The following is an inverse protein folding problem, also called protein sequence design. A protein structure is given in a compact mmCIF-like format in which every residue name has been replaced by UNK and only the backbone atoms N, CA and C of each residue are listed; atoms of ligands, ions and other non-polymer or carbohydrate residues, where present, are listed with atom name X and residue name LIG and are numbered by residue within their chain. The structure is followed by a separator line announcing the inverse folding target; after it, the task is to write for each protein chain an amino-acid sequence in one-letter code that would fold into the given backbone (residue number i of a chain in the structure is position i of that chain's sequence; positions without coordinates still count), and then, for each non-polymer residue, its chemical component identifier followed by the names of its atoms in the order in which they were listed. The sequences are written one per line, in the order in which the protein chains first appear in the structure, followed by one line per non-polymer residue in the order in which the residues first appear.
data_IF_457398164729
#
_entry.id   IF_457398164729
#
_cell.length_a   1.000
_cell.length_b   1.000
_cell.length_c   1.000
_cell.angle_alpha   90.00
_cell.angle_beta   90.00
_cell.angle_gamma   90.00
#
_symmetry.space_group_name_H-M   'P 1'
#
loop_
_entity.id
_entity.type
_entity.pdbx_description
1 polymer ?
#
# COMPACT_ATOMS: atom_id res chain seq x y z
N UNK A 1 -3.64 11.10 -1.60
CA UNK A 1 -4.90 11.78 -1.79
C UNK A 1 -6.15 11.53 -0.30
N UNK A 2 -7.04 12.36 -0.82
CA UNK A 2 -8.44 12.06 0.19
C UNK A 2 -8.82 10.26 0.34
N UNK A 3 -8.57 9.66 1.46
CA UNK A 3 -8.94 7.98 1.38
C UNK A 3 -10.22 7.77 0.82
N UNK A 4 -10.56 7.02 0.16
CA UNK A 4 -11.40 6.69 -0.58
C UNK A 4 -12.06 5.72 -0.06
N UNK A 5 -11.40 4.83 1.25
CA UNK A 5 -11.72 3.57 1.67
C UNK A 5 -13.37 3.70 2.19
N UNK A 6 -13.64 4.78 2.73
CA UNK A 6 -14.68 4.95 3.72
C UNK A 6 -16.01 4.99 2.40
N UNK A 7 -15.48 5.55 1.59
CA UNK A 7 -16.11 5.82 0.22
C UNK A 7 -16.85 3.94 -0.67
N UNK A 8 -15.74 3.48 -0.65
CA UNK A 8 -15.52 2.50 -0.81
C UNK A 8 -15.93 0.97 -0.48
N UNK A 9 -16.11 0.83 1.09
CA UNK A 9 -16.97 0.06 2.07
C UNK A 9 -17.96 -0.08 1.61
N UNK A 10 -18.86 0.38 0.96
CA UNK A 10 -20.34 -0.16 1.19
C UNK A 10 -20.52 -1.06 0.01
N UNK A 11 -19.56 -1.30 -1.19
CA UNK A 11 -19.65 -1.68 -2.14
C UNK A 11 -18.54 -2.95 -1.83
N UNK A 12 -17.74 -3.34 -1.15
CA UNK A 12 -17.43 -4.86 -0.58
C UNK A 12 -18.33 -5.24 0.18
N UNK A 13 -18.93 -4.44 1.07
CA UNK A 13 -20.39 -5.12 1.92
C UNK A 13 -21.35 -5.43 1.45
N UNK A 14 -21.96 -5.19 -0.34
CA UNK A 14 -22.42 -5.53 -0.97
C UNK A 14 -22.66 -6.88 -1.81
N UNK A 15 -20.97 -7.21 -1.92
CA UNK A 15 -20.32 -8.18 -2.74
C UNK A 15 -20.67 -9.11 -1.12
N UNK A 16 -20.33 -9.21 -0.06
CA UNK A 16 -20.12 -9.83 1.29
C UNK A 16 -21.94 -10.50 1.84
N UNK A 17 -22.02 -11.73 1.71
CA UNK A 17 -23.37 -12.08 2.93
C UNK A 17 -23.38 -11.35 3.96
N UNK A 18 -24.55 -11.91 4.48
CA UNK A 18 -25.30 -11.66 6.19
C UNK A 18 -24.69 -12.32 6.68
N UNK A 19 -25.22 -12.55 8.47
CA UNK A 19 -24.82 -13.47 8.94
C UNK A 19 -25.41 -15.36 8.06
N UNK A 20 -24.25 -15.48 8.66
CA UNK A 20 -24.47 -17.39 8.04
C UNK A 20 -23.55 -18.12 9.13
N UNK A 21 -23.88 -19.21 9.34
CA UNK A 21 -23.43 -19.92 10.57
C UNK A 21 -23.61 -21.48 10.01
N UNK A 22 -22.93 -22.16 9.78
CA UNK A 22 -23.12 -23.43 8.72
C UNK A 22 -22.26 -24.87 9.73
N UNK A 23 -22.64 -24.96 10.75
CA UNK A 23 -21.81 -26.18 11.67
C UNK A 23 -21.07 -27.22 10.64
N UNK A 24 -21.30 -27.20 9.31
CA UNK A 24 -20.33 -28.07 7.91
C UNK A 24 -19.44 -27.49 7.46
N UNK A 25 -19.38 -25.90 7.55
CA UNK A 25 -18.35 -25.01 7.04
C UNK A 25 -17.29 -24.47 8.46
N UNK A 26 -15.90 -25.04 8.16
CA UNK A 26 -15.18 -24.88 9.06
C UNK A 26 -14.82 -23.12 9.20
N UNK A 27 -15.19 -22.42 8.73
CA UNK A 27 -15.13 -21.05 8.96
C UNK A 27 -15.54 -20.92 10.56
N UNK A 28 -16.59 -21.10 10.59
CA UNK A 28 -18.19 -20.95 11.59
C UNK A 28 -18.52 -19.71 11.11
N UNK A 29 -19.14 -19.23 12.56
CA UNK A 29 -20.13 -17.93 12.35
C UNK A 29 -19.41 -16.88 11.31
N UNK A 30 -19.87 -15.98 10.55
CA UNK A 30 -19.37 -15.28 9.42
C UNK A 30 -20.65 -14.23 9.40
N UNK A 31 -19.80 -13.72 9.18
CA UNK A 31 -20.83 -11.91 9.12
C UNK A 31 -20.13 -10.94 8.62
N UNK A 32 -20.38 -9.79 7.61
CA UNK A 32 -19.91 -8.92 6.47
C UNK A 32 -18.67 -9.34 6.13
N UNK A 33 -18.79 -10.95 5.61
CA UNK A 33 -17.27 -11.38 5.38
C UNK A 33 -15.77 -11.65 6.83
N UNK A 34 -16.55 -11.20 7.70
CA UNK A 34 -15.73 -11.30 8.69
C UNK A 34 -15.77 -12.84 9.58
N UNK A 35 -15.28 -13.29 10.08
CA UNK A 35 -15.37 -15.15 10.12
C UNK A 35 -15.48 -14.97 11.94
N UNK A 36 -15.82 -15.97 12.66
CA UNK A 36 -15.56 -15.85 13.83
C UNK A 36 -14.17 -15.74 14.33
N UNK A 37 -13.66 -16.62 13.52
CA UNK A 37 -11.82 -16.72 13.82
C UNK A 37 -10.77 -15.64 13.65
N UNK A 38 -11.30 -14.48 12.86
CA UNK A 38 -11.10 -13.00 12.56
C UNK A 38 -11.49 -12.28 13.41
N UNK A 39 -12.36 -12.45 13.67
CA UNK A 39 -12.88 -11.59 15.06
C UNK A 39 -12.18 -11.75 16.51
N UNK A 40 -12.08 -13.21 16.96
CA UNK A 40 -11.20 -13.10 17.91
C UNK A 40 -10.00 -12.79 18.05
N UNK A 41 -9.20 -13.01 16.73
CA UNK A 41 -7.91 -12.70 16.45
C UNK A 41 -7.96 -11.25 16.62
N UNK A 42 -9.16 -9.79 16.23
CA UNK A 42 -9.23 -8.71 16.33
C UNK A 42 -9.25 -8.28 18.05
N UNK A 43 -10.28 -8.92 18.80
CA UNK A 43 -10.58 -8.44 20.01
C UNK A 43 -9.68 -9.31 21.04
N UNK A 44 -8.72 -10.01 20.77
CA UNK A 44 -7.33 -10.46 21.56
C UNK A 44 -8.16 -11.68 22.11
N UNK A 45 -9.70 -12.56 22.27
CA UNK A 45 -10.37 -13.22 22.95
C UNK A 45 -11.32 -13.96 21.93
N UNK A 46 -11.43 -15.19 22.43
CA UNK A 46 -12.73 -15.91 21.85
C UNK A 46 -13.79 -15.44 21.69
N UNK A 47 -14.16 -15.01 20.53
CA UNK A 47 -15.48 -14.50 20.04
C UNK A 47 -16.75 -15.57 20.12
N UNK A 48 -17.71 -15.79 20.31
CA UNK A 48 -19.12 -16.14 19.69
C UNK A 48 -19.60 -15.78 18.45
N UNK A 49 -20.79 -17.13 18.37
CA UNK A 49 -21.26 -16.83 17.09
C UNK A 49 -22.34 -15.74 17.61
N UNK A 50 -22.72 -15.53 18.62
CA UNK A 50 -23.46 -14.12 18.71
C UNK A 50 -22.86 -13.11 18.73
N UNK A 51 -21.73 -12.68 19.07
CA UNK A 51 -20.64 -11.49 19.18
C UNK A 51 -20.12 -11.09 17.44
N UNK A 52 -20.33 -12.45 16.76
CA UNK A 52 -19.80 -12.26 15.34
C UNK A 52 -21.59 -12.09 14.89
N UNK A 53 -22.44 -12.56 15.18
CA UNK A 53 -24.13 -11.50 14.53
C UNK A 53 -24.16 -10.18 14.48
N UNK A 54 -23.89 -10.06 15.99
CA UNK A 54 -24.20 -8.25 16.60
C UNK A 54 -23.34 -7.39 16.39
N UNK A 55 -21.75 -8.17 15.47
CA UNK A 55 -21.18 -7.65 15.21
C UNK A 55 -21.68 -5.98 14.30
N UNK A 56 -20.62 -4.72 14.57
CA UNK A 56 -21.18 -3.19 14.32
C UNK A 56 -20.56 -3.25 12.77
N UNK A 57 -21.11 -2.93 11.95
CA UNK A 57 -20.52 -2.62 10.30
C UNK A 57 -18.88 -1.45 10.89
N UNK A 58 -18.98 -0.59 11.93
CA UNK A 58 -17.69 0.59 11.75
C UNK A 58 -16.64 -0.90 12.46
N UNK A 59 -16.76 -1.96 12.93
CA UNK A 59 -16.11 -2.56 13.45
C UNK A 59 -15.37 -3.54 12.44
N UNK A 60 -16.25 -4.11 11.79
CA UNK A 60 -16.17 -4.73 10.55
C UNK A 60 -15.18 -3.47 9.24
N UNK A 61 -15.75 -2.70 8.78
CA UNK A 61 -14.86 -1.85 8.61
C UNK A 61 -13.57 -1.68 9.27
N UNK A 62 -13.17 -1.69 10.34
CA UNK A 62 -11.79 -1.07 10.59
C UNK A 62 -10.63 -2.38 10.29
N UNK A 63 -11.70 -3.29 10.52
CA UNK A 63 -10.79 -5.11 10.09
C UNK A 63 -10.51 -4.93 8.76
N UNK A 64 -11.30 -4.58 7.62
CA UNK A 64 -11.21 -4.61 6.70
C UNK A 64 -9.63 -3.32 6.03
N UNK A 65 -9.75 -2.12 7.02
CA UNK A 65 -8.87 -1.20 6.91
C UNK A 65 -7.59 -1.94 7.56
N UNK A 66 -6.53 -2.38 8.33
CA UNK A 66 -5.90 -2.59 8.94
C UNK A 66 -5.60 -4.44 7.83
N UNK A 67 -6.39 -4.99 7.40
CA UNK A 67 -5.78 -6.46 7.35
C UNK A 67 -5.92 -6.53 5.23
N UNK A 68 -6.45 -5.30 4.88
CA UNK A 68 -6.64 -5.02 3.35
C UNK A 68 -6.16 -3.73 2.62
N UNK A 69 -6.65 -2.32 2.94
CA UNK A 69 -6.86 -1.57 2.73
C UNK A 69 -5.59 -1.17 2.99
N UNK A 70 -4.71 -1.44 4.28
CA UNK A 70 -3.41 -0.90 4.92
C UNK A 70 -2.16 -1.37 3.75
N UNK A 71 -2.35 -2.80 3.34
CA UNK A 71 -0.77 -3.21 3.42
C UNK A 71 -1.41 -3.07 1.66
N UNK A 72 -1.87 -3.03 1.00
CA UNK A 72 -1.92 -2.21 -0.54
C UNK A 72 -1.75 -0.68 -0.32
N UNK A 73 -0.95 0.02 0.58
CA UNK A 73 -1.14 1.06 0.95
C UNK A 73 -2.28 1.96 0.28
N UNK A 74 -3.40 1.61 0.03
CA UNK A 74 -4.99 2.08 -0.52
C UNK A 74 -5.06 3.80 -0.69
N UNK A 75 -4.68 4.66 0.17
CA UNK A 75 -4.67 5.71 0.25
C UNK A 75 -3.78 6.79 -0.78
N UNK A 76 -3.08 6.04 -1.14
CA UNK A 76 -1.63 6.74 -1.94
C UNK A 76 -1.62 5.98 -3.44
N UNK A 77 -2.96 4.99 -3.72
CA UNK A 77 -3.33 4.53 -5.02
C UNK A 77 -4.06 5.54 -5.78
N UNK A 78 -3.95 5.80 -7.12
CA UNK A 78 -5.33 6.25 -8.30
C UNK A 78 -6.83 5.86 -7.52
N UNK A 79 -7.06 7.05 -7.62
CA UNK A 79 -8.79 6.52 -7.36
C UNK A 79 -9.41 5.53 -8.31
N UNK A 80 -10.13 4.86 -7.88
CA UNK A 80 -10.26 3.37 -8.79
C UNK A 80 -9.94 2.19 -9.16
N UNK A 81 -8.51 2.77 -8.91
CA UNK A 81 -7.16 1.36 -8.87
C UNK A 81 -7.37 1.35 -7.49
N UNK A 82 -7.11 1.71 -6.19
CA UNK A 82 -7.60 1.87 -5.11
C UNK A 82 -8.91 0.45 -4.65
N UNK A 83 -9.90 0.63 -4.98
CA UNK A 83 -10.90 0.25 -4.96
C UNK A 83 -10.70 -1.12 -5.59
N UNK A 84 -10.55 -1.18 -6.89
CA UNK A 84 -10.20 -2.58 -8.11
C UNK A 84 -9.22 -3.67 -7.10
N UNK A 85 -8.39 -2.94 -6.49
CA UNK A 85 -6.72 -3.65 -6.16
C UNK A 85 -7.59 -3.92 -4.32
N UNK A 86 -8.24 -3.51 -3.65
CA UNK A 86 -8.94 -3.56 -2.41
C UNK A 86 -10.10 -4.69 -2.72
N UNK A 87 -10.89 -5.03 -3.68
CA UNK A 87 -12.18 -6.16 -3.63
C UNK A 87 -11.13 -7.07 -3.96
N UNK A 88 -9.96 -6.87 -5.14
CA UNK A 88 -8.93 -7.97 -4.92
C UNK A 88 -8.31 -8.88 -3.84
N UNK A 89 -7.88 -7.75 -3.53
CA UNK A 89 -6.82 -7.97 -1.77
C UNK A 89 -8.09 -8.88 -1.34
N UNK A 90 -9.45 -8.30 -0.59
CA UNK A 90 -9.91 -8.82 0.42
C UNK A 90 -10.54 -10.76 0.21
N UNK A 91 -10.74 -10.61 -1.48
CA UNK A 91 -10.96 -12.08 -2.18
C UNK A 91 -10.18 -13.02 -2.32
N UNK A 92 -8.93 -12.21 -2.42
CA UNK A 92 -7.67 -13.23 -3.30
C UNK A 92 -6.57 -12.90 -2.23
N UNK A 93 -6.65 -12.18 -1.21
CA UNK A 93 -5.63 -11.82 -0.23
C UNK A 93 -4.44 -10.54 -1.00
N UNK A 94 -4.09 -9.75 0.36
CA UNK A 94 -3.49 -8.18 -0.64
C UNK A 94 -2.23 -8.78 -0.97
N UNK A 95 -1.53 -9.53 -0.82
CA UNK A 95 -0.19 -10.29 -1.54
C UNK A 95 -0.16 -10.50 -2.71
N UNK A 96 -1.24 -11.21 -3.40
CA UNK A 96 -1.36 -11.79 -4.60
C UNK A 96 -2.50 -10.54 -5.33
N UNK A 97 -2.78 -9.82 -4.75
CA UNK A 97 -3.49 -8.51 -5.83
C UNK A 97 -2.23 -7.58 -5.75
N UNK A 98 -1.06 -7.36 -4.91
CA UNK A 98 -0.22 -6.19 -5.10
C UNK A 98 0.71 -7.08 -6.60
N UNK A 99 1.15 -8.63 -5.79
CA UNK A 99 1.78 -9.16 -7.10
C UNK A 99 1.53 -8.64 -8.43
N UNK A 100 0.39 -9.09 -8.03
CA UNK A 100 -0.45 -8.99 -10.31
C UNK A 100 0.20 -7.69 -10.45
N UNK A 101 -0.80 -6.32 -9.58
CA UNK A 101 -0.26 -5.26 -10.05
C UNK A 101 0.97 -4.83 -10.28
N UNK A 102 2.15 -5.30 -9.20
CA UNK A 102 3.63 -4.99 -9.54
C UNK A 102 3.71 -5.80 -11.07
N UNK A 103 3.46 -6.69 -11.59
CA UNK A 103 3.49 -7.54 -12.71
C UNK A 103 3.27 -6.60 -13.92
N UNK A 104 1.75 -6.14 -13.85
CA UNK A 104 1.55 -5.15 -14.75
C UNK A 104 1.97 -3.69 -14.88
N UNK A 105 2.80 -2.89 -14.06
CA UNK A 105 3.54 -2.43 -13.58
C UNK A 105 4.51 -2.25 -14.44
N UNK A 106 5.07 -3.52 -15.10
CA UNK A 106 6.60 -4.02 -15.33
C UNK A 106 7.55 -3.93 -14.01
N UNK A 107 7.35 -4.48 -12.51
CA UNK A 107 7.82 -4.14 -11.50
C UNK A 107 8.23 -5.70 -11.23
N UNK A 108 9.48 -5.58 -9.98
CA UNK A 108 9.64 -6.54 -9.35
C UNK A 108 8.05 -7.33 -8.63
N UNK A 109 7.88 -8.34 -8.41
CA UNK A 109 6.24 -8.98 -7.52
C UNK A 109 6.80 -9.45 -6.21
N UNK A 110 7.40 -8.37 -5.85
CA UNK A 110 7.89 -8.93 -4.24
C UNK A 110 6.31 -8.90 -3.25
N UNK A 111 4.89 -8.57 -3.92
CA UNK A 111 3.75 -8.37 -3.23
C UNK A 111 3.26 -7.30 -1.78
N UNK A 112 4.56 -6.41 -1.91
CA UNK A 112 4.37 -4.84 -1.31
C UNK A 112 4.38 -3.80 -1.95
N UNK A 113 3.26 -3.07 -1.83
CA UNK A 113 2.75 -1.74 -2.16
C UNK A 113 3.86 -1.07 -1.86
N UNK A 114 4.58 -0.05 -1.93
CA UNK A 114 5.46 0.86 -0.98
C UNK A 114 5.46 1.64 -2.34
N UNK A 115 6.38 3.05 -2.33
CA UNK A 115 6.66 3.96 -2.93
C UNK A 115 6.88 3.80 -4.50
N UNK A 116 7.97 2.95 -4.98
CA UNK A 116 7.83 2.62 -6.23
C UNK A 116 6.61 1.70 -7.31
N UNK A 117 5.70 1.09 -6.72
CA UNK A 117 4.62 0.47 -7.15
C UNK A 117 3.67 1.77 -7.24
N UNK A 118 3.39 2.64 -6.17
CA UNK A 118 2.90 3.77 -6.01
C UNK A 118 2.89 4.73 -7.10
N UNK A 119 4.26 5.11 -7.68
CA UNK A 119 5.29 5.71 -8.70
C UNK A 119 4.30 5.62 -9.36
N UNK A 120 4.63 4.40 -10.18
CA UNK A 120 4.72 3.44 -11.35
C UNK A 120 2.94 3.29 -11.25
N UNK A 121 2.21 3.10 -10.90
CA UNK A 121 0.72 3.72 -10.87
C UNK A 121 0.41 5.09 -11.17
N UNK A 122 0.79 5.56 -10.91
CA UNK A 122 0.22 7.16 -11.01
C UNK A 122 0.87 7.93 -12.40
N UNK A 123 1.81 7.14 -12.73
CA UNK A 123 2.38 7.13 -14.81
C UNK A 123 2.07 7.11 -15.51
N UNK A 124 0.94 5.97 -15.06
CA UNK A 124 -0.05 5.07 -16.39
C UNK A 124 -1.52 5.85 -16.33
N UNK A 125 -2.17 5.39 -17.20
CA UNK A 125 -3.34 6.01 -17.34
C UNK A 125 -3.93 4.93 -16.43
N UNK A 126 -4.77 5.23 -15.32
CA UNK A 126 -5.65 4.63 -14.17
C UNK A 126 -6.72 4.07 -14.90
N UNK A 127 -7.29 4.34 -15.44
CA UNK A 127 -8.21 3.20 -16.44
C UNK A 127 -7.74 1.86 -17.52
N UNK A 128 -6.30 2.26 -17.77
CA UNK A 128 -5.79 1.23 -18.75
C UNK A 128 -5.19 0.09 -17.64
N UNK A 129 -4.26 0.41 -16.26
CA UNK A 129 -4.21 -0.20 -15.11
C UNK A 129 -5.56 -1.12 -14.35
N UNK A 130 -6.44 -0.32 -14.49
CA UNK A 130 -8.21 -0.93 -13.95
C UNK A 130 -8.34 -2.43 -14.81
N UNK A 131 -8.04 -1.81 -15.78
CA UNK A 131 -8.89 -2.81 -16.99
C UNK A 131 -7.61 -3.76 -17.04
N UNK A 132 -6.57 -3.34 -17.16
CA UNK A 132 -5.44 -4.64 -16.81
C UNK A 132 -5.72 -5.72 -15.55
N UNK A 133 -5.68 -5.04 -14.35
CA UNK A 133 -5.56 -5.93 -13.73
C UNK A 133 -7.16 -6.57 -13.63
N UNK A 134 -8.17 -6.05 -13.70
CA UNK A 134 -9.62 -6.75 -13.90
C UNK A 134 -9.59 -7.96 -14.96
N UNK A 135 -8.63 -8.18 -16.04
CA UNK A 135 -8.21 -9.03 -16.97
C UNK A 135 -7.37 -9.79 -16.36
N UNK A 136 -6.14 -9.73 -15.81
CA UNK A 136 -5.10 -10.74 -15.32
C UNK A 136 -6.02 -11.57 -14.20
N UNK A 137 -7.01 -10.79 -13.22
CA UNK A 137 -7.88 -11.61 -12.51
C UNK A 137 -8.45 -12.44 -12.79
N UNK A 138 -9.72 -11.87 -13.94
CA UNK A 138 -10.45 -12.63 -14.64
C UNK A 138 -9.81 -13.82 -15.10
N UNK A 139 -8.62 -13.70 -15.96
CA UNK A 139 -8.04 -15.02 -16.30
C UNK A 139 -7.18 -16.10 -15.37
N UNK A 140 -6.97 -15.04 -14.04
CA UNK A 140 -6.68 -16.12 -13.45
C UNK A 140 -7.42 -17.06 -12.12
N UNK A 141 -8.82 -16.47 -12.46
CA UNK A 141 -10.11 -16.77 -11.53
C UNK A 141 -10.27 -18.12 -12.61
N UNK A 142 -10.74 -17.80 -14.04
CA UNK A 142 -11.09 -18.88 -14.49
C UNK A 142 -9.95 -20.06 -14.81
N UNK A 143 -8.63 -19.95 -14.45
CA UNK A 143 -7.48 -21.34 -14.52
C UNK A 143 -7.95 -21.85 -12.58
N UNK A 144 -8.85 -21.44 -12.19
CA UNK A 144 -9.03 -22.41 -11.10
C UNK A 144 -9.62 -23.85 -11.20
N UNK A 145 -9.17 -24.40 -10.43
CA UNK A 145 -9.80 -25.81 -10.34
C UNK A 145 -11.55 -26.36 -9.83
N UNK A 146 -12.33 -24.93 -9.45
CA UNK A 146 -12.87 -24.48 -9.11
C UNK A 146 -14.09 -23.82 -9.76
N UNK A 147 -13.17 -23.44 -10.64
CA UNK A 147 -14.26 -22.14 -11.64
C UNK A 147 -14.95 -22.95 -12.63
N UNK A 148 -15.48 -23.74 -12.80
CA UNK A 148 -16.52 -24.96 -13.10
C UNK A 148 -17.76 -24.58 -12.18
N UNK A 149 -17.87 -24.37 -11.01
CA UNK A 149 -18.75 -24.52 -9.83
C UNK A 149 -19.11 -22.97 -9.69
N UNK A 150 -18.41 -22.18 -9.94
CA UNK A 150 -17.99 -20.79 -9.07
C UNK A 150 -18.11 -19.67 -9.88
N UNK A 151 -17.07 -19.80 -10.86
CA UNK A 151 -16.79 -18.88 -11.97
C UNK A 151 -17.16 -17.74 -12.40
N UNK A 152 -18.60 -18.07 -13.04
CA UNK A 152 -19.42 -17.14 -13.29
C UNK A 152 -19.87 -16.29 -12.26
N UNK A 153 -20.34 -16.60 -10.80
CA UNK A 153 -19.89 -15.62 -10.08
C UNK A 153 -18.86 -14.76 -10.23
N UNK A 154 -17.73 -14.90 -9.59
CA UNK A 154 -16.61 -14.37 -9.69
C UNK A 154 -16.32 -13.78 -10.80
N UNK A 155 -15.95 -13.99 -11.99
CA UNK A 155 -16.13 -13.12 -13.18
C UNK A 155 -17.22 -12.00 -13.04
N UNK A 156 -18.38 -12.17 -12.70
CA UNK A 156 -19.22 -11.03 -12.66
C UNK A 156 -19.51 -10.14 -11.44
N UNK A 157 -18.64 -10.36 -10.26
CA UNK A 157 -17.92 -9.68 -9.10
C UNK A 157 -16.54 -8.72 -9.59
N UNK A 158 -15.77 -9.51 -10.62
CA UNK A 158 -15.06 -8.94 -11.58
C UNK A 158 -15.60 -7.60 -12.28
N UNK A 159 -16.41 -8.00 -12.93
CA UNK A 159 -16.94 -6.70 -13.93
C UNK A 159 -17.55 -5.47 -13.21
N UNK A 160 -18.64 -5.68 -12.14
CA UNK A 160 -19.09 -5.04 -11.13
C UNK A 160 -17.64 -4.14 -10.70
N UNK A 161 -17.14 -4.75 -10.27
CA UNK A 161 -15.73 -4.14 -9.92
C UNK A 161 -14.87 -2.91 -10.80
N UNK A 162 -14.69 -3.63 -11.90
CA UNK A 162 -14.78 -2.72 -13.30
C UNK A 162 -15.20 -2.08 -13.25
N UNK A 163 -16.41 -1.89 -13.74
CA UNK A 163 -17.28 -0.80 -13.91
C UNK A 163 -17.64 0.67 -12.86
N UNK A 164 -17.38 -0.06 -11.62
CA UNK A 164 -17.29 0.92 -10.34
C UNK A 164 -15.86 1.79 -10.22
N UNK A 165 -15.06 1.01 -10.51
CA UNK A 165 -13.69 1.45 -10.57
C UNK A 165 -13.48 2.36 -11.28
N UNK A 166 -13.59 2.21 -12.63
CA UNK A 166 -13.65 3.36 -14.12
C UNK A 166 -14.77 4.46 -13.67
N UNK A 167 -15.75 4.51 -12.73
CA UNK A 167 -16.59 5.45 -12.75
C UNK A 167 -15.72 5.96 -11.30
N UNK A 168 -15.05 5.67 -10.48
CA UNK A 168 -14.45 6.13 -9.91
C UNK A 168 -13.06 6.93 -10.12
N UNK A 169 -12.38 6.54 -11.12
CA UNK A 169 -11.46 7.19 -11.92
C UNK A 169 -11.98 8.07 -12.97
N UNK A 170 -12.68 8.17 -13.57
CA UNK A 170 -13.44 8.93 -14.19
C UNK A 170 -13.72 10.59 -13.35
N UNK A 171 -14.55 10.21 -12.24
CA UNK A 171 -14.96 11.28 -11.08
C UNK A 171 -13.84 11.67 -10.14
N UNK A 172 -12.64 11.30 -10.57
CA UNK A 172 -11.32 11.84 -9.55
C UNK A 172 -11.13 13.49 -10.16
N UNK A 173 -10.59 14.42 -9.19
CA UNK A 173 -10.56 15.33 -9.38
C UNK A 173 -8.68 15.57 -9.90
N UNK A 174 -8.74 16.04 -11.60
CA UNK A 174 -7.58 15.74 -12.13
C UNK A 174 -6.55 16.75 -11.75
N UNK A 175 -5.67 16.04 -11.31
CA UNK A 175 -4.47 16.10 -10.52
C UNK A 175 -3.38 16.77 -12.08
N UNK A 176 -3.74 17.57 -12.47
CA UNK A 176 -2.37 17.84 -13.28
C UNK A 176 -1.16 17.91 -13.00
N UNK A 177 -0.39 17.14 -13.72
CA UNK A 177 1.67 16.86 -13.43
C UNK A 177 1.22 17.87 -13.93
N UNK A 178 2.20 18.88 -13.15
CA UNK A 178 2.84 20.55 -13.70
C UNK A 178 3.72 19.94 -14.55
N UNK A 179 3.13 20.47 -15.83
CA UNK A 179 4.03 20.18 -16.99
C UNK A 179 5.47 21.30 -16.47
N UNK A 180 6.34 20.82 -17.38
CA UNK A 180 7.69 22.08 -17.08
C UNK A 180 6.99 23.23 -17.79
N UNK A 181 6.90 24.23 -16.84
CA UNK A 181 7.00 25.51 -17.50
C UNK A 181 8.54 25.92 -17.73
N UNK A 182 8.54 25.54 -19.07
CA UNK A 182 9.66 26.40 -19.86
C UNK A 182 9.79 27.86 -19.73
N UNK A 183 10.55 28.00 -18.38
CA UNK A 183 10.56 29.81 -18.30
C UNK A 183 12.22 29.84 -18.80
N UNK A 184 12.99 30.17 -19.98
CA UNK A 184 13.87 30.56 -20.11
C UNK A 184 14.22 31.60 -19.61
N UNK A 185 14.62 32.09 -18.72
CA UNK A 185 15.94 33.02 -18.15
C UNK A 185 17.13 33.00 -18.17
N UNK A 186 18.02 33.51 -18.92
CA UNK A 186 19.43 33.22 -18.36
C UNK A 186 20.26 34.19 -17.57
N UNK A 187 20.93 33.64 -16.23
CA UNK A 187 22.28 34.00 -15.59
C UNK A 187 22.17 33.17 -14.26
N UNK A 188 23.14 32.39 -14.06
CA UNK A 188 24.40 32.55 -14.47
C UNK A 188 24.98 31.37 -13.96
N UNK A 189 26.65 31.38 -14.74
CA UNK A 189 27.67 29.93 -14.23
C UNK A 189 27.97 29.96 -13.21
N UNK A 190 28.13 29.01 -12.17
CA UNK A 190 28.71 29.11 -11.26
C UNK A 190 29.07 27.52 -10.82
N UNK A 191 30.39 27.29 -12.08
CA UNK A 191 31.20 26.18 -11.85
C UNK A 191 32.31 26.60 -10.32
N UNK A 192 31.99 25.88 -9.63
CA UNK A 192 32.94 25.66 -8.48
C UNK A 192 33.40 26.45 -7.36
N UNK A 193 33.65 25.90 -6.22
CA UNK A 193 34.24 26.82 -5.18
C UNK A 193 33.53 27.34 -4.30
N UNK A 194 33.76 26.64 -2.93
CA UNK A 194 34.26 26.68 -2.17
C UNK A 194 33.99 25.75 -0.62
N UNK A 195 33.62 25.29 0.17
CA UNK A 195 33.52 24.57 1.30
C UNK A 195 33.96 25.52 2.52
N UNK A 196 34.49 26.50 2.10
CA UNK A 196 35.45 28.22 2.97
C UNK A 196 34.37 28.82 3.57
N UNK A 197 33.07 29.23 3.01
CA UNK A 197 32.41 30.40 3.58
C UNK A 197 31.78 29.70 4.80
N UNK A 198 31.53 28.30 5.01
CA UNK A 198 30.57 28.02 6.39
C UNK A 198 31.48 28.60 7.59
N UNK A 199 33.09 28.88 7.48
CA UNK A 199 33.61 28.68 8.67
C UNK A 199 33.85 30.39 9.21
N UNK A 200 33.15 31.13 8.96
CA UNK A 200 33.32 32.87 9.13
C UNK A 200 31.97 33.40 9.66
N UNK A 201 31.02 32.66 9.68
CA UNK A 201 29.54 33.45 10.15
C UNK A 201 29.24 32.65 11.01
N UNK A 202 29.32 33.03 12.25
CA UNK A 202 29.09 32.84 13.73
C UNK A 202 27.30 33.07 13.62
N UNK A 203 26.40 33.58 12.93
CA UNK A 203 25.07 33.73 12.90
C UNK A 203 24.22 32.81 11.51
N UNK A 204 25.62 31.74 10.91
CA UNK A 204 25.16 30.34 9.99
C UNK A 204 24.55 29.27 10.92
N UNK A 205 25.13 29.39 12.07
CA UNK A 205 24.38 28.15 13.08
C UNK A 205 23.26 28.06 13.70
N UNK A 206 22.37 28.55 12.79
CA UNK A 206 21.14 28.84 13.82
C UNK A 206 19.98 28.08 12.50
N UNK A 207 20.76 27.89 11.21
CA UNK A 207 19.30 27.15 9.95
C UNK A 207 19.97 25.67 9.70
N UNK A 208 21.11 25.00 10.23
CA UNK A 208 21.06 23.71 9.91
C UNK A 208 20.42 22.87 11.68
N UNK A 209 18.97 23.69 11.82
CA UNK A 209 18.57 23.31 13.58
C UNK A 209 17.35 22.21 12.74
N UNK A 210 17.38 21.42 11.64
CA UNK A 210 16.40 20.24 11.01
C UNK A 210 16.94 19.37 11.41
N UNK A 211 17.92 18.96 11.31
CA UNK A 211 18.84 17.58 11.23
C UNK A 211 19.63 17.03 12.59
N UNK A 212 20.29 18.18 13.11
CA UNK A 212 20.66 17.97 14.43
C UNK A 212 20.21 17.97 15.43
N UNK A 213 18.22 18.19 15.13
CA UNK A 213 17.32 17.51 16.83
C UNK A 213 17.04 16.17 16.76
N UNK A 214 16.99 15.48 15.66
CA UNK A 214 17.09 14.04 15.56
C UNK A 214 18.31 13.36 16.19
N UNK A 215 19.39 13.62 15.97
CA UNK A 215 20.60 13.39 16.18
C UNK A 215 21.13 13.48 17.42
N UNK A 216 20.84 14.63 18.47
CA UNK A 216 21.09 15.03 19.49
C UNK A 216 20.09 14.82 20.76
N UNK A 217 19.08 14.17 20.00
CA UNK A 217 17.54 13.63 21.20
C UNK A 217 18.08 11.81 20.89
N UNK A 218 19.02 11.13 20.05
CA UNK A 218 19.46 9.85 20.30
C UNK A 218 20.76 10.21 21.62
N UNK A 219 21.68 11.01 21.69
CA UNK A 219 22.86 11.19 22.14
C UNK A 219 22.42 11.32 23.87
N UNK A 220 21.84 11.05 24.32
CA UNK A 220 21.12 11.73 25.88
C UNK A 220 20.37 10.67 26.59
N UNK A 221 19.99 9.65 25.88
CA UNK A 221 19.01 8.17 26.34
C UNK A 221 20.69 7.27 27.24
N UNK A 222 20.49 6.83 28.02
CA UNK A 222 21.24 5.93 28.56
C UNK A 222 20.07 4.50 28.64
N UNK A 223 19.59 3.97 27.89
CA UNK A 223 18.97 2.61 27.69
C UNK A 223 18.86 1.06 26.38
N UNK A 224 18.28 0.50 26.92
CA UNK A 224 19.27 -0.77 26.08
C UNK A 224 18.28 -0.58 24.63
N UNK A 225 17.84 0.06 24.85
CA UNK A 225 16.75 0.24 22.62
C UNK A 225 17.56 0.69 22.17
N UNK A 226 18.71 2.30 22.83
CA UNK A 226 19.56 3.09 22.02
C UNK A 226 20.73 2.50 21.65
N UNK A 227 21.51 1.01 22.23
CA UNK A 227 22.41 0.17 21.94
C UNK A 227 22.37 -0.63 20.85
N UNK A 228 20.80 -1.15 20.88
CA UNK A 228 20.17 -1.62 19.96
C UNK A 228 20.25 -0.73 18.73
N UNK A 229 19.32 0.12 18.98
CA UNK A 229 19.26 1.25 17.43
C UNK A 229 21.10 1.76 17.21
N UNK A 230 21.86 1.54 17.95
CA UNK A 230 23.11 1.97 17.38
C UNK A 230 23.60 0.92 16.91
N UNK A 231 23.63 -0.09 17.03
CA UNK A 231 24.34 -1.76 16.82
C UNK A 231 23.37 -2.00 15.29
N UNK A 232 22.49 -1.37 15.03
CA UNK A 232 21.46 -1.80 13.95
C UNK A 232 22.25 -0.66 12.69
N UNK A 233 22.68 0.36 13.11
CA UNK A 233 22.88 1.57 12.58
C UNK A 233 24.26 1.21 11.65
N UNK A 234 25.12 0.84 13.11
CA UNK A 234 26.53 0.26 12.67
C UNK A 234 26.24 -0.61 11.44
N UNK A 235 26.03 -1.56 11.87
CA UNK A 235 25.80 -2.58 11.16
C UNK A 235 25.18 -2.62 9.39
N UNK A 236 24.17 -1.40 9.20
CA UNK A 236 24.06 -1.00 8.02
C UNK A 236 25.30 -0.29 7.05
N UNK A 237 25.71 0.27 7.89
CA UNK A 237 27.01 0.86 7.87
C UNK A 237 28.14 0.33 6.67
N UNK A 238 28.35 -0.81 8.01
CA UNK A 238 28.89 -1.98 7.38
C UNK A 238 29.16 -2.78 6.15
N UNK A 239 27.54 -2.95 6.45
CA UNK A 239 26.88 -3.85 4.68
C UNK A 239 26.62 -2.92 3.85
N UNK A 240 26.61 -1.37 3.87
CA UNK A 240 26.36 -0.53 2.72
C UNK A 240 28.27 -0.17 2.27
N UNK A 241 28.98 -0.34 3.12
CA UNK A 241 30.37 -0.11 2.85
C UNK A 241 31.08 -1.15 2.03
N UNK A 242 30.71 -2.82 2.18
CA UNK A 242 31.23 -3.57 1.98
C UNK A 242 30.26 -4.07 0.56
N UNK A 243 28.92 -3.68 0.53
CA UNK A 243 28.73 -3.64 -0.78
C UNK A 243 29.01 -2.64 -1.67
N UNK A 244 29.56 -1.45 -1.22
CA UNK A 244 30.42 -0.39 -1.97
C UNK A 244 31.74 -0.94 -2.54
N UNK A 245 32.51 -1.43 -1.44
CA UNK A 245 33.80 -2.39 -2.29
C UNK A 245 33.97 -2.84 -2.87
N UNK A 246 32.47 -3.79 -2.84
CA UNK A 246 32.12 -5.09 -3.86
C UNK A 246 32.33 -4.52 -4.95
N UNK A 247 31.18 -3.96 -5.24
CA UNK A 247 30.88 -2.95 -6.34
C UNK A 247 32.45 -2.33 -7.06
N UNK A 248 32.82 -1.21 -6.63
CA UNK A 248 34.16 -0.95 -7.14
C UNK A 248 34.97 -1.81 -7.26
N UNK A 249 35.39 -3.10 -6.63
CA UNK A 249 35.97 -4.14 -6.87
C UNK A 249 35.77 -5.02 -8.37
N UNK A 250 34.58 -4.78 -8.23
CA UNK A 250 33.88 -5.96 -10.00
C UNK A 250 33.69 -4.80 -11.18
N UNK A 251 33.57 -3.60 -10.90
CA UNK A 251 33.53 -3.05 -12.07
C UNK A 251 35.02 -3.61 -13.49
N UNK A 252 34.69 -4.02 -14.50
CA UNK A 252 35.88 -4.40 -15.15
C UNK A 252 37.02 -2.97 -15.94
#
# INVERSE_FOLDING_TARGET
MKSNFQKVMPYIFSEEGGYADNPADPGGATNMGITIATLSAWDGHQASPEDVKEMMPATATQIYQVQFWNKIDGDNLPSGLDYALFDFSVNSGPARAARMLQGILGLPEDGIIGAQTVAAANMRSTDEVINALCDARASWLEGLSTASTFGKGWLARVERVRSRALALAANAPIIHAAGPTNDISPKARQGDMAVTSVLKHPEALGTMGSVASGLVAIASGNGPVQYALAIVMIACAAVGLWYFVRRVRNEP
#
